data_IF_595167967936
#
_entry.id   IF_595167967936
#
_cell.length_a   1.000
_cell.length_b   1.000
_cell.length_c   1.000
_cell.angle_alpha   90.00
_cell.angle_beta   90.00
_cell.angle_gamma   90.00
#
_symmetry.space_group_name_H-M   'P 1'
#
loop_
_entity.id
_entity.type
_entity.pdbx_description
1 polymer ?
#
# COMPACT_ATOMS: atom_id res chain seq x y z
N UNK A 1 13.82 -11.11 5.46
CA UNK A 1 13.61 -12.35 6.14
C UNK A 1 12.03 -11.95 7.37
N UNK A 2 11.82 -12.82 7.60
CA UNK A 2 10.97 -12.28 8.86
C UNK A 2 10.47 -10.92 9.69
N UNK A 3 11.68 -11.17 9.96
CA UNK A 3 11.68 -9.55 11.03
C UNK A 3 11.25 -8.35 10.47
N UNK A 4 12.38 -8.03 8.86
CA UNK A 4 12.11 -7.16 8.08
C UNK A 4 10.80 -6.99 7.48
N UNK A 5 10.24 -8.53 7.17
CA UNK A 5 8.98 -8.00 6.67
C UNK A 5 7.92 -7.58 7.35
N UNK A 6 7.87 -7.74 8.77
CA UNK A 6 7.05 -7.56 9.67
C UNK A 6 6.87 -6.28 9.83
N UNK A 7 8.29 -5.49 9.66
CA UNK A 7 8.87 -3.83 10.06
C UNK A 7 8.39 -3.56 8.78
N UNK A 8 8.39 -3.99 7.97
CA UNK A 8 7.91 -2.81 6.51
C UNK A 8 6.33 -3.04 6.19
N UNK A 9 6.00 -4.64 6.91
CA UNK A 9 4.54 -4.59 6.99
C UNK A 9 3.50 -3.20 7.77
N UNK A 10 4.43 -3.42 9.32
CA UNK A 10 3.28 -2.51 10.18
C UNK A 10 3.86 -1.13 9.80
N UNK A 11 4.82 -0.44 9.24
CA UNK A 11 5.12 0.53 8.36
C UNK A 11 3.85 0.96 7.62
N UNK A 12 3.85 -0.02 6.68
CA UNK A 12 2.40 0.71 5.57
C UNK A 12 1.50 0.16 6.48
N UNK A 13 1.16 -0.20 7.29
CA UNK A 13 -0.32 -0.14 7.90
C UNK A 13 -0.27 1.01 8.62
N UNK A 14 1.11 1.91 9.10
CA UNK A 14 0.74 3.08 10.01
C UNK A 14 0.74 4.06 8.43
N UNK A 15 0.91 4.16 7.74
CA UNK A 15 0.72 4.88 6.58
C UNK A 15 -0.23 4.66 6.02
N UNK A 16 -1.16 3.80 5.71
CA UNK A 16 -2.53 3.28 5.52
C UNK A 16 -3.59 4.38 6.58
N UNK A 17 -2.97 3.47 7.80
CA UNK A 17 -4.15 4.55 8.83
C UNK A 17 -3.68 6.29 8.93
N UNK A 18 -2.64 6.63 8.50
CA UNK A 18 -2.43 8.10 8.57
C UNK A 18 -3.05 8.80 7.43
N UNK A 19 -2.90 8.06 6.22
CA UNK A 19 -3.81 8.77 5.06
C UNK A 19 -5.25 8.35 5.31
N UNK A 20 -5.46 7.28 5.51
CA UNK A 20 -7.37 7.61 5.80
C UNK A 20 -7.50 8.28 6.98
N UNK A 21 -6.93 8.53 7.79
CA UNK A 21 -7.21 9.43 9.02
C UNK A 21 -6.92 10.94 8.13
N UNK A 22 -6.09 11.63 7.47
CA UNK A 22 -5.63 12.61 6.60
C UNK A 22 -6.67 13.19 5.45
N UNK A 23 -6.93 12.21 5.23
CA UNK A 23 -7.52 11.87 3.88
C UNK A 23 -7.42 12.25 2.58
N UNK A 24 -6.13 12.03 2.69
CA UNK A 24 -4.86 11.35 1.65
C UNK A 24 -5.57 10.52 0.36
N UNK A 25 -5.89 11.15 -0.60
CA UNK A 25 -6.28 10.15 -1.60
C UNK A 25 -6.06 9.07 -2.59
N UNK A 26 -4.54 9.72 -2.48
CA UNK A 26 -3.47 8.57 -3.29
C UNK A 26 -2.33 8.33 -2.47
N UNK A 27 -1.53 7.41 -2.31
CA UNK A 27 -0.37 6.66 -1.59
C UNK A 27 0.25 5.94 -2.59
N UNK A 28 1.86 5.62 -2.96
CA UNK A 28 2.55 4.36 -3.79
C UNK A 28 2.83 4.05 -3.02
N UNK A 29 3.23 2.49 -2.85
CA UNK A 29 3.91 2.03 -2.23
C UNK A 29 4.77 1.85 -3.20
N UNK A 30 6.17 1.16 -2.64
CA UNK A 30 7.62 0.67 -3.43
C UNK A 30 7.99 -0.41 -2.77
N UNK A 31 7.70 -2.02 -3.23
CA UNK A 31 8.08 -3.26 -3.13
C UNK A 31 8.56 -3.61 -3.85
N UNK A 32 9.11 -3.36 -4.60
CA UNK A 32 10.46 -4.25 -5.09
C UNK A 32 9.64 -5.31 -6.06
N UNK A 33 10.36 -5.99 -7.00
CA UNK A 33 9.54 -7.26 -7.65
C UNK A 33 10.10 -8.74 -6.87
N UNK A 34 11.55 -8.69 -6.39
CA UNK A 34 11.92 -9.80 -5.47
C UNK A 34 11.13 -11.12 -5.96
N UNK A 35 10.61 -11.47 -4.76
CA UNK A 35 9.70 -13.44 -5.02
C UNK A 35 8.71 -12.70 -4.92
N UNK A 36 7.90 -11.75 -4.25
CA UNK A 36 6.87 -10.52 -4.32
C UNK A 36 5.97 -11.49 -3.10
N UNK A 37 6.93 -11.70 -2.00
CA UNK A 37 6.40 -11.85 -1.10
C UNK A 37 6.05 -10.33 -0.38
N UNK A 38 6.92 -9.33 -0.54
CA UNK A 38 6.30 -8.15 0.11
C UNK A 38 4.90 -7.65 -0.37
N UNK A 39 4.95 -7.96 -1.71
CA UNK A 39 3.87 -7.66 -2.49
C UNK A 39 2.42 -7.94 -2.51
N UNK A 40 2.69 -9.58 -2.08
CA UNK A 40 1.23 -10.62 -1.80
C UNK A 40 0.93 -9.91 -0.56
N UNK A 41 1.76 -9.97 0.61
CA UNK A 41 1.89 -9.75 1.84
C UNK A 41 0.76 -7.70 1.96
N UNK A 42 1.47 -7.05 1.50
CA UNK A 42 0.70 -5.61 1.38
C UNK A 42 0.02 -5.60 0.68
N UNK A 43 -0.86 -6.16 -0.92
CA UNK A 43 -1.81 -6.45 -1.05
C UNK A 43 -2.73 -7.09 -0.39
N UNK A 44 -2.54 -8.32 0.67
CA UNK A 44 -3.45 -8.90 1.72
C UNK A 44 -4.12 -7.84 2.87
N UNK A 45 -2.87 -6.96 2.95
CA UNK A 45 -3.25 -5.72 4.10
C UNK A 45 -4.04 -4.66 3.82
N UNK A 46 -3.94 -4.43 2.46
CA UNK A 46 -4.73 -3.55 1.69
C UNK A 46 -6.41 -3.59 1.92
N UNK A 47 -6.46 -5.00 1.50
CA UNK A 47 -7.61 -5.60 1.56
C UNK A 47 -8.46 -5.48 2.64
N UNK A 48 -7.77 -5.13 3.75
CA UNK A 48 -9.09 -4.88 4.98
C UNK A 48 -8.50 -3.53 5.32
N UNK A 49 -9.06 -2.68 4.81
CA UNK A 49 -8.62 -1.35 4.82
C UNK A 49 -10.13 -0.59 3.47
N UNK A 50 -10.38 0.50 3.79
CA UNK A 50 -11.49 1.15 2.86
C UNK A 50 -10.60 1.62 1.59
N UNK A 51 -10.14 1.14 1.00
CA UNK A 51 -9.17 1.17 -0.24
C UNK A 51 -9.01 0.70 -1.38
N UNK A 52 -8.91 1.06 -2.52
CA UNK A 52 -8.29 -0.06 -3.94
C UNK A 52 -7.05 0.43 -4.11
N UNK A 53 -6.81 -0.72 -4.82
CA UNK A 53 -4.94 -0.95 -5.11
C UNK A 53 -4.85 -1.36 -6.43
N UNK A 54 -4.04 -0.68 -7.22
CA UNK A 54 -3.27 -1.52 -8.47
C UNK A 54 -2.20 -1.29 -8.71
N UNK A 55 -1.60 -2.08 -9.35
CA UNK A 55 0.02 -1.77 -9.97
C UNK A 55 0.39 -0.56 -10.23
N UNK A 56 1.17 0.09 -9.92
CA UNK A 56 1.43 1.52 -10.32
C UNK A 56 2.20 1.52 -11.46
N UNK A 57 1.83 2.71 -12.13
CA UNK A 57 2.52 3.50 -13.84
C UNK A 57 3.73 2.49 -13.75
N UNK A 58 4.25 1.91 -14.67
CA UNK A 58 5.01 1.43 -15.48
C UNK A 58 6.23 2.62 -15.42
N UNK A 59 5.79 3.02 -16.13
CA UNK A 59 6.62 4.53 -16.96
C UNK A 59 6.78 5.22 -15.76
N UNK A 60 6.01 5.48 -14.51
CA UNK A 60 6.69 6.30 -13.55
C UNK A 60 7.59 5.97 -12.19
N UNK A 61 7.26 4.11 -12.12
CA UNK A 61 7.82 3.78 -10.90
C UNK A 61 8.23 2.78 -11.12
N UNK A 62 8.42 1.44 -12.29
CA UNK A 62 8.97 0.58 -12.83
C UNK A 62 8.21 -0.50 -12.50
N UNK A 63 8.68 -1.63 -12.44
CA UNK A 63 7.61 -2.56 -11.62
C UNK A 63 8.09 -2.39 -10.16
N UNK A 64 7.13 -3.24 -9.32
CA UNK A 64 7.26 -3.11 -8.02
C UNK A 64 6.80 -2.28 -7.15
N UNK A 65 5.79 -1.39 -7.86
CA UNK A 65 4.85 -0.36 -6.96
C UNK A 65 3.15 -0.77 -6.83
N UNK A 66 2.81 0.13 -6.13
CA UNK A 66 1.26 -0.83 -5.94
C UNK A 66 1.02 1.28 -5.36
N UNK A 67 -0.18 1.34 -6.23
CA UNK A 67 -0.69 2.73 -6.21
C UNK A 67 -1.91 2.05 -5.16
N UNK A 68 -2.47 2.94 -4.19
CA UNK A 68 -3.35 2.98 -3.47
C UNK A 68 -3.93 4.11 -3.12
N UNK A 69 -5.59 3.57 -3.56
CA UNK A 69 -6.40 4.81 -3.46
C UNK A 69 -7.09 4.79 -2.14
N UNK A 70 -7.35 5.91 -1.18
CA UNK A 70 -8.32 6.10 -0.18
C UNK A 70 -9.49 6.23 -0.50
N UNK A 71 -10.60 5.33 -0.35
CA UNK A 71 -12.08 5.69 -0.33
C UNK A 71 -12.37 7.35 0.36
N UNK A 72 -12.58 8.20 -0.18
CA UNK A 72 -13.49 9.47 0.49
C UNK A 72 -14.82 9.08 0.80
N UNK A 73 -15.21 9.72 1.97
CA UNK A 73 -16.45 9.10 2.39
C UNK A 73 -17.12 11.23 2.50
N UNK A 74 -17.77 11.48 1.59
CA UNK A 74 -18.34 12.72 1.55
C UNK A 74 -19.14 13.26 2.72
N UNK A 75 -19.48 12.20 3.15
CA UNK A 75 -20.46 12.51 4.65
C UNK A 75 -19.81 12.27 5.90
N UNK A 76 -18.69 11.69 6.00
CA UNK A 76 -17.88 11.65 7.24
C UNK A 76 -16.67 13.11 7.61
#
# INVERSE_FOLDING_TARGET
NFDMLTLQLNTAKRKIEYAISKRISKIIFIHGVGEGVLKSELHYLFGRYPVRFYDASYKKYGLGATEVYVYQNPKS
#
